data_IF_830202608467
#
_entry.id   IF_830202608467
#
_cell.length_a   1.000
_cell.length_b   1.000
_cell.length_c   1.000
_cell.angle_alpha   90.00
_cell.angle_beta   90.00
_cell.angle_gamma   90.00
#
_symmetry.space_group_name_H-M   'P 1'
#
loop_
_entity.id
_entity.type
_entity.pdbx_description
1 polymer ?
#
# COMPACT_ATOMS: atom_id res chain seq x y z
N UNK A 1 38.44 -14.80 -3.16
CA UNK A 1 36.65 -15.62 -2.94
C UNK A 1 35.95 -15.57 -1.89
N UNK A 2 36.12 -15.58 -0.33
CA UNK A 2 35.80 -15.70 0.66
C UNK A 2 34.76 -13.90 0.47
N UNK A 3 35.29 -12.50 -0.18
CA UNK A 3 34.84 -11.44 -0.26
C UNK A 3 33.54 -11.71 -1.29
N UNK A 4 34.11 -12.59 -2.10
CA UNK A 4 32.91 -12.79 -3.51
C UNK A 4 31.58 -13.24 -2.64
N UNK A 5 31.89 -14.51 -1.88
CA UNK A 5 30.68 -15.24 -1.03
C UNK A 5 30.09 -14.26 0.29
N UNK A 6 31.00 -13.63 0.63
CA UNK A 6 29.88 -12.80 1.22
C UNK A 6 29.06 -11.51 0.64
N UNK A 7 29.43 -10.83 -0.30
CA UNK A 7 28.90 -10.08 -1.21
C UNK A 7 27.68 -10.78 -1.72
N UNK A 8 28.15 -11.67 -2.13
CA UNK A 8 26.85 -12.67 -2.89
C UNK A 8 25.56 -13.20 -1.83
N UNK A 9 25.95 -13.42 -0.74
CA UNK A 9 25.09 -13.89 0.42
C UNK A 9 24.81 -12.43 0.63
N UNK A 10 24.88 -11.14 0.47
CA UNK A 10 24.60 -10.11 1.17
C UNK A 10 23.56 -9.65 0.04
N UNK A 11 23.89 -9.72 -1.32
CA UNK A 11 22.68 -9.60 -2.32
C UNK A 11 21.58 -10.19 -2.14
N UNK A 12 22.05 -11.60 -1.28
CA UNK A 12 20.58 -12.27 -1.39
C UNK A 12 19.68 -11.70 -0.35
N UNK A 13 19.84 -11.18 0.60
CA UNK A 13 19.28 -10.40 1.81
C UNK A 13 18.31 -9.10 1.16
N UNK A 14 19.11 -8.40 0.22
CA UNK A 14 18.77 -7.30 -0.08
C UNK A 14 17.06 -7.48 -1.04
N UNK A 15 16.49 -8.51 -1.19
CA UNK A 15 16.07 -9.17 -2.23
C UNK A 15 14.00 -8.71 -1.46
N UNK A 16 13.43 -7.73 -1.35
CA UNK A 16 12.47 -7.32 -0.58
C UNK A 16 11.10 -8.44 -0.94
N UNK A 17 10.83 -9.18 -0.26
CA UNK A 17 9.52 -9.84 -0.94
C UNK A 17 8.35 -9.21 -1.05
N UNK A 18 7.86 -8.92 -1.98
CA UNK A 18 6.60 -8.06 -2.58
C UNK A 18 5.30 -9.21 -2.48
N UNK A 19 4.21 -8.91 -1.72
CA UNK A 19 3.03 -9.41 -1.96
C UNK A 19 2.24 -9.42 -3.04
N UNK A 20 1.44 -10.59 -3.46
CA UNK A 20 0.80 -10.27 -4.51
C UNK A 20 -0.58 -9.52 -4.14
N UNK A 21 -0.40 -8.38 -4.98
CA UNK A 21 -1.55 -7.63 -4.51
C UNK A 21 -3.21 -8.21 -4.25
N UNK A 22 -3.99 -7.65 -3.12
CA UNK A 22 -5.19 -7.99 -2.83
C UNK A 22 -6.13 -7.41 -4.16
N UNK A 23 -7.06 -7.61 -4.42
CA UNK A 23 -7.77 -6.98 -5.09
C UNK A 23 -9.19 -7.56 -4.59
N UNK A 24 -9.82 -5.88 -3.98
CA UNK A 24 -11.58 -5.74 -3.78
C UNK A 24 -12.40 -5.38 -4.51
N UNK A 25 -13.27 -6.12 -5.15
CA UNK A 25 -14.07 -5.69 -6.04
C UNK A 25 -15.40 -5.35 -5.62
N UNK A 26 -15.86 -3.94 -5.27
CA UNK A 26 -17.00 -3.58 -4.42
C UNK A 26 -17.82 -2.76 -5.30
N UNK A 27 -17.98 -2.99 -6.53
CA UNK A 27 -19.09 -2.57 -7.59
C UNK A 27 -20.57 -2.61 -7.23
N UNK A 28 -20.67 -3.81 -5.99
CA UNK A 28 -22.34 -3.95 -6.04
C UNK A 28 -22.87 -3.02 -5.52
N UNK A 29 -22.22 -2.06 -5.27
CA UNK A 29 -22.96 -0.65 -4.51
C UNK A 29 -22.95 -0.21 -4.92
N UNK A 30 -22.56 0.25 -6.72
CA UNK A 30 -22.65 1.48 -7.27
C UNK A 30 -24.01 0.99 -8.44
N UNK A 31 -25.17 1.90 -7.72
CA UNK A 31 -26.09 2.15 -8.91
C UNK A 31 -26.02 2.97 -9.60
N UNK A 32 -26.24 3.20 -11.03
CA UNK A 32 -26.35 3.53 -11.86
C UNK A 32 -26.91 5.26 -11.44
N UNK A 33 -26.45 6.34 -11.61
CA UNK A 33 -27.01 7.44 -11.52
C UNK A 33 -26.82 8.24 -10.13
N UNK A 34 -26.50 7.53 -9.28
CA UNK A 34 -26.11 8.06 -7.87
C UNK A 34 -24.94 8.34 -7.52
N UNK A 35 -23.97 7.94 -8.47
CA UNK A 35 -22.39 8.20 -8.20
C UNK A 35 -21.83 8.66 -9.60
N UNK A 36 -20.85 9.25 -9.08
CA UNK A 36 -19.93 10.14 -10.32
C UNK A 36 -17.99 9.59 -9.94
N UNK A 37 -17.97 8.74 -11.01
CA UNK A 37 -16.59 8.45 -11.54
C UNK A 37 -15.62 9.52 -11.42
N UNK A 38 -14.67 9.39 -10.43
CA UNK A 38 -13.92 10.85 -10.50
C UNK A 38 -12.62 10.02 -11.90
N UNK A 39 -12.32 8.87 -11.55
CA UNK A 39 -11.26 8.59 -12.13
C UNK A 39 -10.32 8.13 -11.39
N UNK A 40 -8.94 7.12 -11.59
CA UNK A 40 -8.27 6.40 -11.19
C UNK A 40 -7.52 7.16 -10.03
N UNK A 41 -7.03 6.77 -9.12
CA UNK A 41 -5.97 7.00 -8.03
C UNK A 41 -5.29 6.14 -7.43
N UNK A 42 -4.26 6.58 -6.83
CA UNK A 42 -3.03 5.44 -6.14
C UNK A 42 -2.67 6.47 -4.60
N UNK A 43 -2.00 6.05 -4.11
CA UNK A 43 -1.46 5.98 -2.73
C UNK A 43 -0.84 5.79 -1.91
N UNK A 44 0.57 5.83 -1.37
CA UNK A 44 0.76 4.79 -0.38
C UNK A 44 0.90 5.66 1.05
N UNK A 45 1.33 4.24 2.06
CA UNK A 45 1.75 4.76 3.44
C UNK A 45 2.67 3.52 3.93
N UNK A 46 3.92 4.51 4.96
CA UNK A 46 4.56 3.42 5.48
C UNK A 46 3.94 3.10 6.81
N UNK A 47 4.13 1.91 7.26
CA UNK A 47 4.24 1.77 8.89
C UNK A 47 6.07 1.19 8.94
N UNK A 48 6.32 1.93 9.82
CA UNK A 48 7.82 1.62 10.08
C UNK A 48 7.62 0.81 11.70
N UNK A 49 8.41 -0.38 12.22
CA UNK A 49 9.03 -1.04 13.27
C UNK A 49 10.28 -0.84 13.66
N UNK A 50 10.51 -0.02 14.56
CA UNK A 50 11.23 0.09 15.22
C UNK A 50 12.36 -0.76 16.23
N UNK A 51 13.09 -1.32 15.72
CA UNK A 51 14.31 -2.17 16.41
C UNK A 51 13.06 -3.74 16.36
N UNK A 52 12.31 -3.85 15.36
CA UNK A 52 11.28 -4.59 15.45
C UNK A 52 10.55 -5.13 16.50
N UNK A 53 10.56 -4.17 17.64
CA UNK A 53 9.71 -4.21 18.91
C UNK A 53 8.78 -3.06 18.86
N UNK A 54 8.93 -1.70 18.45
CA UNK A 54 7.88 -0.36 18.29
C UNK A 54 7.61 0.02 16.96
N UNK A 55 5.97 -0.58 17.32
CA UNK A 55 5.05 -0.12 15.73
C UNK A 55 5.20 1.13 15.63
N UNK A 56 5.65 2.25 14.86
CA UNK A 56 4.81 3.67 14.21
C UNK A 56 4.35 3.56 13.32
N UNK A 57 2.80 3.73 13.47
CA UNK A 57 2.16 4.04 12.39
C UNK A 57 2.00 2.32 11.91
N UNK A 58 1.94 1.70 11.95
CA UNK A 58 1.86 -0.05 11.32
C UNK A 58 0.40 -0.14 11.07
N UNK A 59 -0.48 0.20 12.09
CA UNK A 59 -2.21 -0.62 11.78
C UNK A 59 -2.59 0.36 11.08
N UNK A 60 -2.31 1.52 10.76
CA UNK A 60 -3.17 3.00 10.14
C UNK A 60 -2.31 2.93 8.86
N UNK A 61 -1.55 1.87 8.44
CA UNK A 61 -1.22 2.59 6.70
C UNK A 61 -2.10 2.23 5.71
N UNK A 62 -2.93 1.16 5.78
CA UNK A 62 -4.09 0.80 4.97
C UNK A 62 -4.72 2.34 5.02
N UNK A 63 -5.55 2.41 5.72
CA UNK A 63 -6.90 3.50 5.80
C UNK A 63 -5.88 4.73 5.87
N UNK A 64 -4.75 5.11 5.91
CA UNK A 64 -3.98 6.45 5.34
C UNK A 64 -3.87 6.60 3.97
N UNK A 65 -3.61 5.37 3.38
CA UNK A 65 -3.27 4.95 1.83
C UNK A 65 -4.33 5.63 1.34
N UNK A 66 -5.95 4.33 1.73
CA UNK A 66 -6.90 4.55 1.14
C UNK A 66 -7.62 6.50 1.57
N UNK A 67 -7.30 6.88 2.23
CA UNK A 67 -8.17 8.27 2.78
C UNK A 67 -7.14 9.18 1.27
N UNK A 68 -5.86 9.57 1.85
CA UNK A 68 -5.19 9.50 0.69
C UNK A 68 -5.67 9.52 -0.81
N UNK A 69 -5.55 8.15 -0.88
CA UNK A 69 -6.16 8.03 -2.49
C UNK A 69 -7.41 8.77 -2.59
N UNK A 70 -8.23 8.68 -2.11
CA UNK A 70 -9.86 9.27 -2.26
C UNK A 70 -9.81 10.93 -1.96
N UNK A 71 -8.88 11.62 -1.37
CA UNK A 71 -8.78 12.72 -1.15
C UNK A 71 -8.08 13.39 -2.42
N UNK A 72 -6.95 12.63 -3.19
CA UNK A 72 -6.61 13.35 -4.60
C UNK A 72 -7.54 13.56 -5.25
N UNK A 73 -8.58 13.13 -5.58
CA UNK A 73 -9.63 13.36 -6.79
C UNK A 73 -10.68 14.14 -5.91
N UNK A 74 -10.78 14.06 -4.92
CA UNK A 74 -11.89 14.84 -3.65
C UNK A 74 -13.53 13.93 -4.11
N UNK A 75 -13.04 12.68 -3.43
CA UNK A 75 -13.79 11.48 -3.80
C UNK A 75 -14.64 11.36 -2.42
N UNK A 76 -15.49 10.02 -2.09
CA UNK A 76 -16.16 9.75 -1.07
C UNK A 76 -15.50 8.32 -0.98
N UNK A 77 -14.93 7.56 -1.95
CA UNK A 77 -14.83 6.27 -1.52
C UNK A 77 -14.09 5.50 -2.61
N UNK A 78 -13.53 4.68 -2.84
CA UNK A 78 -12.54 3.30 -3.62
C UNK A 78 -13.68 2.18 -4.38
N UNK A 79 -13.54 2.09 -5.43
CA UNK A 79 -13.75 1.02 -6.14
C UNK A 79 -13.42 -0.04 -6.66
N UNK A 80 -13.02 -1.16 -7.19
CA UNK A 80 -12.04 -2.09 -7.58
C UNK A 80 -10.48 -1.73 -6.67
N UNK A 81 -10.51 -1.76 -5.73
CA UNK A 81 -9.42 -1.58 -4.82
C UNK A 81 -8.19 -2.74 -4.92
N UNK A 82 -7.04 -2.31 -5.24
CA UNK A 82 -5.82 -3.18 -5.26
C UNK A 82 -5.17 -2.59 -4.15
N UNK A 83 -4.71 -3.44 -3.39
CA UNK A 83 -3.54 -3.50 -2.62
C UNK A 83 -2.53 -4.07 -2.32
N UNK A 84 -1.23 -3.31 -2.39
CA UNK A 84 -0.05 -3.76 -2.65
C UNK A 84 0.68 -3.70 -1.17
N UNK A 85 1.64 -4.33 -0.79
CA UNK A 85 2.26 -4.27 0.25
C UNK A 85 3.34 -4.54 0.10
N UNK A 86 4.72 -3.74 0.38
CA UNK A 86 6.29 -4.18 0.29
C UNK A 86 6.92 -4.01 1.38
N UNK A 87 7.50 -5.10 1.68
CA UNK A 87 8.51 -4.71 3.18
C UNK A 87 9.93 -4.33 2.87
N UNK A 88 10.28 -3.72 3.67
CA UNK A 88 11.91 -3.20 3.58
C UNK A 88 12.22 -3.44 4.73
N UNK A 89 13.87 -3.27 5.34
CA UNK A 89 14.64 -3.12 5.49
C UNK A 89 15.86 -2.25 5.91
N UNK A 90 16.22 -1.64 6.91
CA UNK A 90 17.42 -0.59 6.85
C UNK A 90 17.68 -0.22 8.69
N UNK A 91 18.69 -1.69 8.76
CA UNK A 91 19.49 -1.91 9.95
C UNK A 91 18.24 -1.67 11.04
N UNK A 92 17.96 -0.66 11.73
CA UNK A 92 16.86 -0.45 12.72
C UNK A 92 15.48 -0.05 12.95
N UNK A 93 15.40 0.27 11.46
CA UNK A 93 14.19 0.25 10.72
C UNK A 93 13.20 -0.87 10.07
N UNK A 94 11.88 -1.14 10.09
CA UNK A 94 11.95 -2.21 8.72
C UNK A 94 10.45 -2.01 9.09
N UNK A 95 9.77 -2.25 7.99
CA UNK A 95 8.30 -1.96 8.02
C UNK A 95 7.31 -2.48 6.47
N UNK A 96 6.48 -1.51 6.06
CA UNK A 96 5.76 -2.41 4.86
C UNK A 96 5.46 -0.77 4.04
N UNK A 97 5.61 -0.64 2.98
CA UNK A 97 5.02 0.20 2.61
C UNK A 97 3.84 0.03 1.84
N UNK A 98 2.72 0.17 2.32
CA UNK A 98 1.45 -0.07 1.34
C UNK A 98 0.92 0.87 0.65
N UNK A 99 0.74 0.37 -0.85
CA UNK A 99 -0.32 0.86 -1.85
C UNK A 99 -0.64 0.52 -2.11
N UNK A 100 -2.48 1.97 -2.36
CA UNK A 100 -4.08 1.53 -2.48
C UNK A 100 -3.90 2.46 -3.95
N UNK A 101 -4.82 1.36 -4.71
CA UNK A 101 -4.85 1.61 -6.01
C UNK A 101 -6.40 1.27 -6.11
N UNK A 102 -7.21 2.31 -6.95
CA UNK A 102 -8.69 2.14 -7.21
C UNK A 102 -9.15 3.09 -8.19
N UNK A 103 -10.43 3.11 -8.59
CA UNK A 103 -11.31 4.27 -9.08
C UNK A 103 -12.00 5.09 -7.62
N UNK A 104 -11.56 6.10 -7.91
CA UNK A 104 -12.56 6.74 -6.89
C UNK A 104 -14.11 7.43 -7.61
N UNK A 105 -14.66 7.43 -6.20
CA UNK A 105 -16.07 7.67 -6.56
C UNK A 105 -16.57 8.33 -6.19
N UNK A 106 -17.56 9.24 -6.35
CA UNK A 106 -18.14 10.29 -5.11
C UNK A 106 -19.83 10.27 -5.96
N UNK A 107 -20.39 10.27 -4.59
CA UNK A 107 -21.91 10.85 -4.30
C UNK A 107 -22.25 11.77 -4.94
N UNK A 108 -23.32 11.64 -5.44
CA UNK A 108 -23.92 13.43 -6.40
C UNK A 108 -25.39 13.25 -5.66
#
# INVERSE_FOLDING_TARGET
MKKILLFSLLLTFVISCTSIPLRIQNRENIESGQYEILGEASAKATGIMLFNLIPIKQNTRFKRAYDAAVRSKGGDFLIDVEVSERWFWAWIFNGYITTVKGTVVKRR
#
